data_IF_461010232540
#
_entry.id   IF_461010232540
#
_cell.length_a   1.000
_cell.length_b   1.000
_cell.length_c   1.000
_cell.angle_alpha   90.00
_cell.angle_beta   90.00
_cell.angle_gamma   90.00
#
_symmetry.space_group_name_H-M   'P 1'
#
loop_
_entity.id
_entity.type
_entity.pdbx_description
1 polymer ?
#
# COMPACT_ATOMS: atom_id res chain seq x y z
N UNK A 1 1.05 16.95 0.39
CA UNK A 1 -0.15 16.28 0.58
C UNK A 1 -0.02 15.09 1.68
N UNK A 2 0.45 13.93 1.12
CA UNK A 2 0.94 13.20 2.83
C UNK A 2 2.10 13.07 3.36
N UNK A 3 2.59 14.09 3.01
CA UNK A 3 3.95 14.54 4.33
C UNK A 3 3.38 15.70 5.09
N UNK A 4 2.28 16.34 5.35
CA UNK A 4 1.76 17.51 6.01
C UNK A 4 1.68 17.03 7.44
N UNK A 5 1.90 17.95 8.40
CA UNK A 5 1.55 17.89 9.50
C UNK A 5 -0.08 17.96 10.20
N UNK A 6 -0.72 18.00 8.74
CA UNK A 6 -2.22 18.43 9.16
C UNK A 6 -3.03 17.35 8.85
N UNK A 7 -2.58 16.37 8.72
CA UNK A 7 -3.28 14.82 8.58
C UNK A 7 -3.26 14.15 9.71
N UNK A 8 -4.54 14.03 10.29
CA UNK A 8 -4.59 13.04 11.42
C UNK A 8 -4.34 11.30 11.12
N UNK A 9 -3.96 10.64 12.32
CA UNK A 9 -4.32 9.14 11.69
C UNK A 9 -5.87 8.75 11.37
N UNK A 10 -6.44 8.99 11.43
CA UNK A 10 -8.13 9.11 11.11
C UNK A 10 -8.27 9.49 9.52
N UNK A 11 -7.53 10.83 9.59
CA UNK A 11 -7.84 11.10 8.18
C UNK A 11 -6.84 10.60 7.53
N UNK A 12 -5.94 9.75 7.42
CA UNK A 12 -5.42 9.00 6.51
C UNK A 12 -6.12 7.78 6.30
N UNK A 13 -6.82 7.12 7.16
CA UNK A 13 -7.74 5.79 7.16
C UNK A 13 -8.76 6.47 6.28
N UNK A 14 -9.50 7.13 6.57
CA UNK A 14 -10.54 7.88 5.28
C UNK A 14 -10.12 8.09 3.87
N UNK A 15 -8.91 8.63 3.93
CA UNK A 15 -8.15 8.73 2.78
C UNK A 15 -8.25 7.73 1.81
N UNK A 16 -7.37 6.79 2.16
CA UNK A 16 -7.09 5.48 1.89
C UNK A 16 -8.14 4.64 1.08
N UNK A 17 -9.42 4.65 1.98
CA UNK A 17 -10.83 4.30 2.08
C UNK A 17 -11.43 4.54 0.44
N UNK A 18 -10.94 6.14 0.63
CA UNK A 18 -11.61 7.24 -0.50
C UNK A 18 -10.62 6.66 -2.22
N UNK A 19 -9.38 5.89 -2.09
CA UNK A 19 -8.93 5.58 -2.91
C UNK A 19 -9.43 4.45 -3.99
N UNK A 20 -9.50 4.68 -4.98
CA UNK A 20 -9.27 3.58 -6.07
C UNK A 20 -8.38 2.29 -6.27
N UNK A 21 -8.37 1.01 -6.13
CA UNK A 21 -7.44 -0.04 -6.61
C UNK A 21 -5.72 0.69 -7.78
N UNK A 22 -6.11 1.83 -8.31
CA UNK A 22 -4.87 1.68 -9.13
C UNK A 22 -4.17 3.15 -7.96
N UNK A 23 -5.18 3.93 -7.59
CA UNK A 23 -4.35 4.72 -6.56
C UNK A 23 -3.65 4.49 -5.27
N UNK A 24 -4.35 3.04 -5.00
CA UNK A 24 -3.57 2.49 -4.03
C UNK A 24 -2.26 1.19 -4.52
N UNK A 25 -2.83 1.30 -5.74
CA UNK A 25 -1.34 0.65 -6.26
C UNK A 25 0.26 1.44 -6.59
N UNK A 26 -0.43 2.85 -6.62
CA UNK A 26 0.54 3.91 -6.89
C UNK A 26 0.95 3.90 -5.71
N UNK A 27 0.78 4.15 -4.54
CA UNK A 27 1.52 4.18 -3.38
C UNK A 27 1.76 2.82 -3.11
N UNK A 28 1.71 1.69 -3.09
CA UNK A 28 2.24 0.39 -2.90
C UNK A 28 3.37 0.23 -3.49
N UNK A 29 3.72 0.88 -5.17
CA UNK A 29 4.77 0.78 -5.94
C UNK A 29 6.12 1.50 -5.15
N UNK A 30 5.50 2.78 -4.42
CA UNK A 30 6.37 3.50 -3.33
C UNK A 30 7.30 2.76 -2.42
N UNK A 31 5.74 2.13 -1.56
CA UNK A 31 6.14 1.13 -0.32
C UNK A 31 7.41 -0.27 -0.59
N UNK A 32 6.85 -0.39 -1.81
CA UNK A 32 7.29 -2.17 -2.19
C UNK A 32 8.38 -2.34 -3.35
N UNK A 33 9.04 -1.19 -3.66
CA UNK A 33 10.07 -0.90 -4.26
C UNK A 33 11.02 -1.64 -4.36
N UNK A 34 11.50 -1.99 -2.83
CA UNK A 34 12.65 -2.86 -2.16
C UNK A 34 12.02 -4.05 -3.00
N UNK A 35 10.95 -4.79 -2.61
CA UNK A 35 10.69 -5.89 -2.33
C UNK A 35 10.17 -6.30 -4.81
N UNK A 36 9.70 -5.67 -5.43
CA UNK A 36 9.08 -6.37 -6.44
C UNK A 36 10.37 -5.37 -7.59
N UNK A 37 11.56 -5.01 -7.34
CA UNK A 37 12.43 -4.70 -7.99
C UNK A 37 13.16 -5.56 -8.96
N UNK A 38 13.43 -6.71 -8.62
CA UNK A 38 13.29 -7.99 -9.43
C UNK A 38 12.43 -9.34 -9.68
N UNK A 39 11.41 -9.28 -8.70
CA UNK A 39 10.70 -10.41 -9.46
C UNK A 39 9.14 -9.70 -8.86
N UNK A 40 8.36 -10.40 -9.50
CA UNK A 40 6.96 -10.03 -8.96
C UNK A 40 6.56 -9.82 -7.57
N UNK A 41 5.91 -8.92 -7.19
CA UNK A 41 5.54 -8.61 -5.87
C UNK A 41 4.58 -9.52 -6.15
N UNK A 42 4.39 -10.42 -4.38
CA UNK A 42 3.20 -11.25 -3.81
C UNK A 42 2.77 -10.57 -2.24
N UNK A 43 1.84 -9.85 -2.45
CA UNK A 43 1.65 -8.54 -1.84
C UNK A 43 0.87 -9.79 -0.35
N UNK A 44 0.74 -10.49 -0.31
CA UNK A 44 0.03 -11.31 0.79
C UNK A 44 1.32 -11.51 1.41
N UNK A 45 2.66 -12.09 0.62
CA UNK A 45 4.22 -12.70 1.42
C UNK A 45 4.66 -11.69 2.11
N UNK A 46 4.49 -10.63 1.65
CA UNK A 46 5.51 -8.98 1.90
C UNK A 46 4.79 -8.28 2.55
N UNK A 47 3.20 -8.47 3.01
CA UNK A 47 2.60 -7.93 4.18
C UNK A 47 2.85 -8.61 5.46
N UNK A 48 3.20 -10.40 5.36
CA UNK A 48 3.83 -10.81 6.48
C UNK A 48 4.39 -10.50 7.09
N UNK A 49 5.68 -9.61 6.37
CA UNK A 49 7.10 -9.70 6.81
C UNK A 49 6.90 -8.27 7.48
N UNK A 50 8.35 -7.82 8.49
CA UNK A 50 8.12 -6.23 8.86
C UNK A 50 8.96 -5.56 7.71
N UNK A 51 8.06 -4.39 7.19
CA UNK A 51 8.48 -3.49 5.97
C UNK A 51 8.92 -2.26 6.77
N UNK A 52 10.35 -1.82 6.12
CA UNK A 52 11.00 -0.46 7.07
C UNK A 52 9.77 0.42 6.21
N UNK A 53 9.16 1.25 7.21
CA UNK A 53 8.60 2.10 6.68
C UNK A 53 9.52 3.82 7.43
N UNK A 54 9.46 4.71 7.22
CA UNK A 54 9.93 6.10 7.50
C UNK A 54 9.07 7.51 7.92
N UNK A 55 8.30 6.68 7.42
CA UNK A 55 6.74 7.75 7.81
C UNK A 55 5.31 7.76 8.01
N UNK A 56 4.49 8.28 8.61
CA UNK A 56 3.37 7.61 9.68
C UNK A 56 2.11 7.16 8.56
N UNK A 57 2.29 8.06 7.82
CA UNK A 57 1.35 7.45 6.65
C UNK A 57 1.90 6.43 5.75
N UNK A 58 2.67 5.51 5.51
CA UNK A 58 3.48 4.31 5.21
C UNK A 58 3.17 3.24 6.06
N UNK A 59 3.10 3.19 7.69
CA UNK A 59 2.71 2.79 8.48
C UNK A 59 1.58 2.41 8.30
N UNK A 60 0.44 3.38 8.49
CA UNK A 60 -0.96 3.52 8.15
C UNK A 60 -1.34 2.52 6.66
N UNK A 61 -0.73 2.97 5.56
CA UNK A 61 -0.91 2.36 4.25
C UNK A 61 -0.87 0.87 4.51
N UNK A 62 0.50 0.28 5.01
CA UNK A 62 0.43 -0.91 5.29
C UNK A 62 -0.75 -1.25 6.48
N UNK A 63 -0.92 -0.91 7.42
CA UNK A 63 -2.17 -1.60 7.85
C UNK A 63 -3.41 -1.32 7.44
N UNK A 64 -3.58 -0.59 6.82
CA UNK A 64 -4.91 -0.73 5.65
C UNK A 64 -4.79 -1.39 5.06
N UNK A 65 -4.17 -1.71 3.96
CA UNK A 65 -3.44 -3.00 3.26
C UNK A 65 -4.07 -4.25 4.21
N UNK A 66 -3.01 -4.39 4.98
CA UNK A 66 -3.61 -5.76 5.62
C UNK A 66 -5.28 -6.02 6.16
N UNK A 67 -6.36 -5.03 6.30
CA UNK A 67 -7.40 -4.80 6.91
C UNK A 67 -7.99 -5.34 5.29
N UNK A 68 -7.20 -5.06 4.11
CA UNK A 68 -8.19 -5.85 3.00
C UNK A 68 -8.95 -6.92 2.83
N UNK A 69 -10.05 -7.35 2.22
CA UNK A 69 -9.46 -8.78 1.67
C UNK A 69 -8.60 -9.15 0.55
N UNK A 70 -8.21 -10.52 0.50
CA UNK A 70 -7.34 -10.84 -0.06
C UNK A 70 -7.53 -10.72 -1.77
N UNK A 71 -8.90 -10.54 -2.01
CA UNK A 71 -9.45 -10.30 -3.32
C UNK A 71 -8.93 -9.08 -3.87
N UNK A 72 -9.30 -8.01 -2.93
CA UNK A 72 -8.48 -6.72 -3.63
C UNK A 72 -7.27 -6.62 -3.58
N UNK A 73 -6.45 -7.41 -2.48
CA UNK A 73 -5.15 -7.06 -2.45
C UNK A 73 -4.71 -7.79 -3.42
N UNK A 74 -5.28 -8.95 -4.71
CA UNK A 74 -4.24 -8.97 -5.59
C UNK A 74 -5.05 -8.32 -6.57
N UNK A 75 -6.10 -7.93 -6.68
CA UNK A 75 -6.53 -6.62 -7.61
C UNK A 75 -5.32 -5.74 -8.06
N UNK A 76 -4.82 -5.05 -6.31
CA UNK A 76 -3.77 -4.73 -6.47
C UNK A 76 -2.53 -4.42 -6.85
N UNK A 77 -2.20 -5.92 -6.03
CA UNK A 77 -0.52 -6.59 -6.50
C UNK A 77 -0.48 -7.07 -8.33
N UNK A 78 -1.95 -7.17 -8.71
CA UNK A 78 -1.77 -6.94 -10.86
C UNK A 78 -1.50 -5.68 -11.53
N UNK A 79 -1.77 -4.38 -10.53
CA UNK A 79 -1.89 -3.38 -10.95
C UNK A 79 -0.06 -2.88 -10.68
N UNK A 80 0.31 -3.36 -9.54
CA UNK A 80 1.65 -3.07 -9.41
C UNK A 80 2.31 -3.88 -10.19
N UNK A 81 2.22 -5.25 -10.69
CA UNK A 81 3.08 -5.85 -11.07
C UNK A 81 2.95 -5.55 -12.63
N UNK A 82 2.11 -4.81 -13.10
CA UNK A 82 1.71 -4.25 -14.25
C UNK A 82 1.18 -5.34 -15.17
N UNK A 83 0.47 -6.75 -14.91
CA UNK A 83 -0.64 -7.33 -15.43
C UNK A 83 -2.23 -6.60 -15.60
N UNK A 84 -2.18 -5.99 -16.60
CA UNK A 84 -3.36 -5.37 -17.26
C UNK A 84 -3.91 -6.73 -17.83
#
# INVERSE_FOLDING_TARGET
MLKSNCIFEEEYLLLFMSLSNLELSILGKYIFYGEYRMEKLDIIKTLSKKLDTNYEWEELYVEYLKSLSENKLKEIENLINGKL
#
